data_IF_388183338995
#
_entry.id   IF_388183338995
#
_cell.length_a   1.000
_cell.length_b   1.000
_cell.length_c   1.000
_cell.angle_alpha   90.00
_cell.angle_beta   90.00
_cell.angle_gamma   90.00
#
_symmetry.space_group_name_H-M   'P 1'
#
loop_
_entity.id
_entity.type
_entity.pdbx_description
1 polymer ?
#
# COMPACT_ATOMS: atom_id res chain seq x y z
N UNK A 1 29.52 -16.78 9.24
CA UNK A 1 28.20 -15.83 8.87
C UNK A 1 27.45 -15.47 8.10
N UNK A 2 26.41 -16.54 8.01
CA UNK A 2 25.29 -16.34 6.66
C UNK A 2 25.09 -15.13 6.30
N UNK A 3 25.27 -14.66 4.94
CA UNK A 3 24.12 -13.17 4.68
C UNK A 3 22.85 -13.43 4.18
N UNK A 4 21.97 -12.74 5.05
CA UNK A 4 20.81 -13.02 5.14
C UNK A 4 20.04 -12.02 3.77
N UNK A 5 19.23 -12.34 2.48
CA UNK A 5 19.00 -11.87 1.84
C UNK A 5 17.64 -10.85 2.24
N UNK A 6 17.59 -9.98 1.95
CA UNK A 6 16.10 -9.24 2.34
C UNK A 6 15.64 -8.44 0.96
N UNK A 7 14.54 -8.21 0.95
CA UNK A 7 14.10 -7.61 -0.11
C UNK A 7 13.58 -6.15 0.59
N UNK A 8 12.95 -5.29 -0.27
CA UNK A 8 12.72 -4.28 -0.22
C UNK A 8 10.88 -4.58 0.06
N UNK A 9 9.97 -3.73 1.06
CA UNK A 9 9.12 -3.85 1.32
C UNK A 9 8.18 -2.87 0.39
N UNK A 10 6.99 -3.26 -0.32
CA UNK A 10 6.20 -2.94 -1.02
C UNK A 10 4.65 -3.39 -0.30
N UNK A 11 3.80 -2.20 0.22
CA UNK A 11 2.79 -2.35 0.74
C UNK A 11 1.03 -2.81 -0.61
N UNK A 12 2.07 -2.19 -1.50
CA UNK A 12 0.86 -2.49 -2.86
C UNK A 12 0.23 -3.98 -3.40
N UNK A 13 1.68 -4.75 -2.74
CA UNK A 13 1.41 -6.41 -3.08
C UNK A 13 0.49 -7.24 -2.14
N UNK A 14 0.62 -6.52 -0.83
CA UNK A 14 -0.79 -7.06 -0.01
C UNK A 14 -1.94 -6.49 -0.18
N UNK A 15 -2.46 -5.08 -0.94
CA UNK A 15 -3.59 -4.49 -0.74
C UNK A 15 -4.76 -5.38 -1.93
N UNK A 16 -4.99 -6.43 -1.59
CA UNK A 16 -6.07 -7.73 -2.26
C UNK A 16 -6.81 -7.30 -2.74
N UNK A 17 -7.69 -7.24 -1.31
CA UNK A 17 -9.05 -6.92 -1.40
C UNK A 17 -9.50 -5.53 -1.58
N UNK A 18 -10.70 -4.79 -1.73
CA UNK A 18 -11.50 -3.89 -1.08
C UNK A 18 -11.06 -3.29 0.04
N UNK A 19 -11.50 -4.57 0.99
CA UNK A 19 -11.63 -4.26 2.22
C UNK A 19 -10.05 -3.66 2.52
N UNK A 20 -9.24 -4.67 2.40
CA UNK A 20 -7.47 -3.98 2.29
C UNK A 20 -7.64 -2.86 2.33
N UNK A 21 -7.31 -2.22 1.29
CA UNK A 21 -7.66 -0.80 0.40
C UNK A 21 -8.22 0.05 1.56
N UNK A 22 -9.44 -0.28 2.02
CA UNK A 22 -10.04 1.09 2.43
C UNK A 22 -9.30 1.21 4.00
N UNK A 23 -9.19 -0.53 4.78
CA UNK A 23 -8.50 -0.13 6.31
C UNK A 23 -7.12 0.43 6.04
N UNK A 24 -6.58 0.23 4.86
CA UNK A 24 -5.02 0.85 4.48
C UNK A 24 -5.59 2.44 4.26
N UNK A 25 -6.10 2.86 3.84
CA UNK A 25 -6.36 4.15 3.20
C UNK A 25 -6.85 5.08 5.03
N UNK A 26 -7.28 4.27 5.88
CA UNK A 26 -7.80 4.24 7.08
C UNK A 26 -6.66 5.11 8.05
N UNK A 27 -6.17 3.72 8.11
CA UNK A 27 -4.83 3.70 8.64
C UNK A 27 -4.11 5.20 8.20
N UNK A 28 -3.59 5.97 6.49
CA UNK A 28 -3.17 6.42 6.37
C UNK A 28 -3.51 8.02 6.83
N UNK A 29 -5.37 8.00 7.29
CA UNK A 29 -5.75 8.79 7.44
C UNK A 29 -5.39 9.59 8.76
N UNK A 30 -5.59 8.63 9.68
CA UNK A 30 -5.29 8.60 11.22
C UNK A 30 -3.78 9.06 11.44
N UNK A 31 -2.77 8.79 10.22
CA UNK A 31 -1.57 8.44 10.46
C UNK A 31 -0.69 10.45 9.83
N UNK A 32 -1.76 10.61 8.95
CA UNK A 32 -1.51 11.32 7.55
C UNK A 32 -1.44 13.07 8.80
N UNK A 33 -2.04 13.21 9.60
CA UNK A 33 -3.01 14.50 9.99
C UNK A 33 -2.65 15.52 8.89
N UNK A 34 -1.91 16.69 8.95
CA UNK A 34 -2.71 17.60 7.91
C UNK A 34 -1.40 17.41 6.37
N UNK A 35 -0.80 16.29 6.56
CA UNK A 35 0.03 16.09 5.27
C UNK A 35 -0.92 15.37 4.42
N UNK A 36 -1.38 16.43 3.14
CA UNK A 36 -2.05 15.70 2.09
C UNK A 36 -1.27 15.21 1.15
N UNK A 37 0.46 15.21 1.08
CA UNK A 37 1.59 14.79 -0.05
C UNK A 37 1.26 13.21 0.45
N UNK A 38 1.17 12.59 1.95
CA UNK A 38 1.05 11.39 2.34
C UNK A 38 -0.21 10.77 2.12
N UNK A 39 -1.31 11.55 1.68
CA UNK A 39 -2.47 10.88 1.38
C UNK A 39 -2.43 10.57 0.25
N UNK A 40 -1.86 11.44 -0.64
CA UNK A 40 -1.90 11.08 -2.54
C UNK A 40 -1.15 10.27 -2.44
N UNK A 41 -0.03 10.20 -1.72
CA UNK A 41 1.31 8.49 -1.74
C UNK A 41 0.45 7.53 -1.55
N UNK A 42 -0.48 7.33 -0.45
CA UNK A 42 -1.48 6.24 -0.14
C UNK A 42 -2.12 5.82 -0.83
N UNK A 43 -2.60 6.66 -1.60
CA UNK A 43 -3.88 6.43 -2.68
C UNK A 43 -3.06 6.02 -4.13
N UNK A 44 -2.14 6.53 -4.40
CA UNK A 44 -1.06 6.18 -5.36
C UNK A 44 -0.80 4.56 -5.37
N UNK A 45 -0.34 3.98 -3.92
CA UNK A 45 -0.26 2.95 -3.89
C UNK A 45 -1.32 1.99 -4.16
N UNK A 46 -2.71 2.35 -3.29
CA UNK A 46 -3.79 1.55 -4.04
C UNK A 46 -4.04 1.26 -5.04
N UNK A 47 -3.72 2.53 -5.90
CA UNK A 47 -4.23 2.35 -7.37
C UNK A 47 -3.65 1.34 -8.21
N UNK A 48 -2.18 1.48 -7.47
CA UNK A 48 -1.16 0.44 -8.13
C UNK A 48 -1.54 -0.72 -7.90
N UNK A 49 -1.59 -1.29 -6.18
CA UNK A 49 -2.38 -2.41 -6.15
C UNK A 49 -3.55 -2.85 -7.04
N UNK A 50 -4.53 -1.92 -7.11
CA UNK A 50 -5.70 -2.59 -7.73
C UNK A 50 -5.20 -2.77 -9.41
N UNK A 51 -4.05 -2.28 -10.21
CA UNK A 51 -3.91 -2.94 -11.66
C UNK A 51 -3.08 -3.66 -11.18
N UNK A 52 -2.54 -4.19 -9.82
CA UNK A 52 -1.88 -5.29 -9.80
C UNK A 52 -2.15 -6.81 -9.61
N UNK A 53 -3.89 -6.43 -9.02
CA UNK A 53 -4.97 -7.55 -8.39
C UNK A 53 -5.77 -7.98 -9.62
N UNK A 54 -5.86 -6.53 -10.57
CA UNK A 54 -6.41 -7.22 -11.87
C UNK A 54 -6.04 -8.00 -12.99
N UNK A 55 -4.26 -8.01 -12.86
CA UNK A 55 -3.41 -8.40 -13.81
C UNK A 55 -3.37 -9.84 -13.39
N UNK A 56 -3.58 -10.14 -11.94
CA UNK A 56 -3.17 -11.38 -11.75
C UNK A 56 -4.75 -12.70 -11.41
N UNK A 57 -5.64 -12.03 -12.24
CA UNK A 57 -6.41 -12.89 -12.79
C UNK A 57 -6.64 -12.81 -13.72
#
# INVERSE_FOLDING_TARGET
MGTIKLRKWDSAEYLKTDEDMVFYLEACLEEAGDDAAFIAKALGTIARAKGMTQLAR
#
